data_IF_826078590327
#
_entry.id   IF_826078590327
#
_cell.length_a   1.000
_cell.length_b   1.000
_cell.length_c   1.000
_cell.angle_alpha   90.00
_cell.angle_beta   90.00
_cell.angle_gamma   90.00
#
_symmetry.space_group_name_H-M   'P 1'
#
loop_
_entity.id
_entity.type
_entity.pdbx_description
1 polymer ?
#
# COMPACT_ATOMS: atom_id res chain seq x y z
N UNK A 1 28.16 -0.86 -11.71
CA UNK A 1 28.29 -1.99 -12.84
C UNK A 1 26.26 -2.12 -13.08
N UNK A 2 26.33 -2.41 -14.52
CA UNK A 2 24.72 -1.99 -15.11
C UNK A 2 24.75 -3.50 -14.47
N UNK A 3 23.76 -4.05 -13.47
CA UNK A 3 23.21 -5.60 -13.69
C UNK A 3 22.22 -5.19 -14.55
N UNK A 4 21.91 -6.64 -15.72
CA UNK A 4 21.18 -6.43 -16.31
C UNK A 4 19.75 -7.30 -15.61
N UNK A 5 18.66 -6.73 -14.99
CA UNK A 5 17.65 -7.04 -14.87
C UNK A 5 17.16 -7.88 -15.55
N UNK A 6 17.09 -9.06 -15.47
CA UNK A 6 16.37 -9.87 -16.06
C UNK A 6 14.67 -9.68 -14.93
N UNK A 7 14.17 -9.42 -15.76
CA UNK A 7 12.48 -8.82 -14.75
C UNK A 7 12.00 -10.41 -14.98
N UNK A 8 11.80 -10.48 -12.96
CA UNK A 8 11.11 -12.17 -12.68
C UNK A 8 9.94 -12.70 -13.26
N UNK A 9 9.60 -13.87 -14.19
CA UNK A 9 9.11 -14.22 -14.56
C UNK A 9 8.02 -15.18 -13.65
N UNK A 10 6.65 -14.55 -13.68
CA UNK A 10 6.03 -15.29 -12.90
C UNK A 10 4.17 -16.41 -13.60
N UNK A 11 4.12 -17.46 -13.43
CA UNK A 11 3.26 -18.43 -14.11
C UNK A 11 1.69 -17.91 -12.88
N UNK A 12 0.65 -17.58 -14.04
CA UNK A 12 -0.33 -17.32 -12.97
C UNK A 12 -1.28 -18.90 -12.62
N UNK A 13 -1.70 -18.76 -11.39
CA UNK A 13 -1.67 -20.05 -10.89
C UNK A 13 -3.30 -19.62 -10.80
N UNK A 14 -4.08 -20.63 -11.80
CA UNK A 14 -5.51 -20.91 -12.55
C UNK A 14 -6.02 -19.79 -12.90
N UNK A 15 -7.74 -19.12 -12.17
CA UNK A 15 -8.30 -18.09 -12.86
C UNK A 15 -8.22 -17.72 -14.69
N UNK A 16 -8.39 -16.01 -14.89
CA UNK A 16 -8.23 -15.86 -15.95
C UNK A 16 -6.57 -15.73 -16.43
N UNK A 17 -6.36 -16.12 -18.25
CA UNK A 17 -5.09 -16.31 -17.94
C UNK A 17 -4.04 -17.76 -17.81
N UNK A 18 -4.10 -18.63 -17.05
CA UNK A 18 -4.10 -18.95 -16.14
C UNK A 18 -2.69 -19.63 -17.06
N UNK A 19 -1.37 -20.18 -16.65
CA UNK A 19 -0.44 -20.52 -16.84
C UNK A 19 -0.43 -22.71 -16.96
N UNK A 20 -2.05 -22.94 -15.75
CA UNK A 20 -1.55 -23.99 -15.42
C UNK A 20 -2.09 -25.20 -16.20
N UNK A 21 -1.53 -25.86 -16.25
CA UNK A 21 -1.97 -26.91 -17.55
C UNK A 21 -2.07 -28.76 -17.55
N UNK A 22 -2.09 -29.52 -16.31
CA UNK A 22 -2.06 -31.08 -16.21
C UNK A 22 -2.26 -31.96 -17.20
N UNK A 23 -0.92 -32.22 -17.87
CA UNK A 23 -0.87 -32.92 -19.15
C UNK A 23 -1.74 -34.32 -18.68
N UNK A 24 -2.72 -34.53 -19.45
CA UNK A 24 -2.60 -36.26 -19.83
C UNK A 24 -4.19 -36.44 -20.46
N UNK A 25 -5.17 -35.96 -20.13
CA UNK A 25 -6.62 -36.56 -20.89
C UNK A 25 -7.19 -35.36 -22.04
N UNK A 26 -6.96 -36.03 -23.16
CA UNK A 26 -7.48 -35.27 -24.22
C UNK A 26 -9.34 -36.02 -24.53
N UNK A 27 -10.28 -35.59 -24.36
CA UNK A 27 -9.74 -33.88 -24.62
C UNK A 27 -9.72 -32.73 -23.38
N UNK A 28 -9.05 -31.64 -22.74
CA UNK A 28 -8.82 -31.17 -22.08
C UNK A 28 -9.79 -30.64 -21.29
N UNK A 29 -10.21 -31.60 -19.94
CA UNK A 29 -10.97 -30.76 -18.89
C UNK A 29 -10.84 -29.88 -18.53
N UNK A 30 -11.79 -29.11 -18.30
CA UNK A 30 -11.66 -27.86 -17.86
C UNK A 30 -10.85 -27.82 -15.96
N UNK A 31 -9.86 -27.47 -15.31
CA UNK A 31 -9.25 -28.06 -14.30
C UNK A 31 -10.65 -26.97 -13.17
N UNK A 32 -10.92 -28.28 -12.21
CA UNK A 32 -11.61 -27.27 -11.05
C UNK A 32 -10.55 -26.50 -9.71
N UNK A 33 -11.33 -25.73 -9.15
CA UNK A 33 -10.29 -25.19 -7.78
C UNK A 33 -9.87 -26.14 -7.45
N UNK A 34 -9.97 -27.66 -6.98
CA UNK A 34 -9.89 -28.21 -6.24
C UNK A 34 -8.86 -29.01 -6.84
N UNK A 35 -8.78 -29.79 -8.10
CA UNK A 35 -7.72 -30.25 -8.57
C UNK A 35 -6.30 -29.51 -8.87
N UNK A 36 -6.70 -28.31 -8.82
CA UNK A 36 -4.81 -27.29 -9.03
C UNK A 36 -4.87 -27.53 -7.82
N UNK A 37 -5.76 -26.90 -6.53
CA UNK A 37 -5.57 -26.90 -5.00
C UNK A 37 -4.67 -28.55 -4.66
N UNK A 38 -5.02 -29.15 -4.84
CA UNK A 38 -4.58 -30.78 -4.58
C UNK A 38 -3.02 -30.83 -5.37
N UNK A 39 -3.45 -30.71 -6.53
CA UNK A 39 -2.09 -31.03 -7.28
C UNK A 39 -0.73 -30.21 -6.82
N UNK A 40 -0.66 -29.24 -6.39
CA UNK A 40 0.57 -27.89 -5.65
C UNK A 40 0.39 -28.62 -4.37
N UNK A 41 -0.63 -28.77 -3.99
CA UNK A 41 -0.29 -28.75 -2.26
C UNK A 41 0.02 -30.27 -1.50
N UNK A 42 -0.15 -31.38 -2.44
CA UNK A 42 -0.23 -32.79 -2.26
C UNK A 42 1.31 -32.75 -2.14
N UNK A 43 2.34 -32.30 -1.43
CA UNK A 43 3.22 -32.90 -1.22
C UNK A 43 4.03 -31.55 0.16
N UNK A 44 2.94 -30.43 0.62
CA UNK A 44 3.58 -29.19 1.66
C UNK A 44 2.23 -29.45 2.37
N UNK A 45 2.51 -29.09 3.78
CA UNK A 45 2.05 -28.26 4.56
C UNK A 45 1.73 -26.94 4.16
N UNK A 46 0.91 -26.69 3.38
CA UNK A 46 0.51 -25.62 2.87
C UNK A 46 1.54 -24.93 1.79
N UNK A 47 1.23 -23.71 0.90
CA UNK A 47 1.98 -23.04 -0.13
C UNK A 47 1.34 -21.71 -0.04
N UNK A 48 3.39 -21.35 -0.41
CA UNK A 48 3.62 -19.62 -0.38
C UNK A 48 3.19 -19.69 -2.02
N UNK A 49 2.47 -18.44 -2.19
CA UNK A 49 2.23 -17.88 -3.52
C UNK A 49 2.59 -16.99 -3.67
N UNK A 50 2.58 -15.58 -4.54
CA UNK A 50 2.90 -14.31 -4.46
C UNK A 50 1.64 -13.75 -5.17
N UNK A 51 1.05 -12.58 -4.44
CA UNK A 51 -0.08 -12.10 -4.56
C UNK A 51 0.54 -10.96 -5.74
N UNK A 52 0.33 -10.76 -7.12
CA UNK A 52 0.25 -9.56 -7.74
C UNK A 52 -1.13 -8.82 -8.43
N UNK A 53 -0.98 -7.78 -8.05
CA UNK A 53 -1.56 -6.72 -8.23
C UNK A 53 -1.58 -5.89 -9.55
N UNK A 54 -2.14 -6.24 -10.87
CA UNK A 54 -2.29 -4.92 -11.68
C UNK A 54 -2.29 -3.67 -11.84
N UNK A 55 -1.88 -2.09 -12.28
CA UNK A 55 -2.45 -1.22 -12.62
C UNK A 55 -3.89 -0.91 -12.27
N UNK A 56 -4.85 -1.50 -13.18
CA UNK A 56 -6.08 -1.36 -12.92
C UNK A 56 -6.92 -1.98 -11.78
N UNK A 57 -5.77 -2.80 -10.67
CA UNK A 57 -6.18 -3.29 -9.63
C UNK A 57 -6.56 -4.80 -9.57
N UNK A 58 -6.98 -5.35 -10.22
CA UNK A 58 -6.86 -6.96 -10.49
C UNK A 58 -5.87 -7.53 -10.05
N UNK A 59 -6.15 -8.53 -9.72
CA UNK A 59 -4.95 -9.76 -8.80
C UNK A 59 -4.90 -11.07 -8.65
N UNK A 60 -3.84 -11.54 -9.05
CA UNK A 60 -3.58 -13.00 -9.49
C UNK A 60 -2.87 -13.53 -8.28
N UNK A 61 -3.26 -14.68 -8.31
CA UNK A 61 -2.10 -15.51 -7.32
C UNK A 61 -0.72 -16.54 -8.70
N UNK A 62 0.50 -16.09 -8.31
CA UNK A 62 1.97 -16.07 -8.96
C UNK A 62 2.48 -17.13 -8.30
N UNK A 63 2.95 -17.61 -9.06
CA UNK A 63 4.31 -18.45 -8.50
C UNK A 63 5.37 -18.36 -10.05
N UNK A 64 6.66 -17.93 -9.15
CA UNK A 64 7.89 -17.85 -9.52
C UNK A 64 8.23 -19.30 -10.73
N UNK A 65 8.75 -18.30 -11.67
CA UNK A 65 9.41 -19.13 -12.85
C UNK A 65 10.14 -20.59 -12.36
N UNK A 66 10.70 -20.26 -11.58
CA UNK A 66 11.88 -20.91 -11.28
C UNK A 66 11.71 -22.45 -10.09
N UNK A 67 10.77 -22.06 -9.16
CA UNK A 67 10.18 -22.60 -8.14
C UNK A 67 9.26 -24.05 -9.09
N UNK A 68 8.34 -22.61 -10.17
CA UNK A 68 7.33 -23.73 -10.89
C UNK A 68 7.82 -24.73 -12.29
N UNK A 69 9.22 -24.45 -12.43
CA UNK A 69 9.98 -25.18 -13.17
C UNK A 69 10.60 -26.32 -12.57
N UNK A 70 10.88 -26.12 -11.14
CA UNK A 70 11.97 -27.07 -10.13
C UNK A 70 11.07 -27.76 -9.72
N UNK A 71 9.71 -28.02 -9.38
CA UNK A 71 8.67 -28.70 -8.93
C UNK A 71 7.83 -28.95 -9.56
N UNK A 72 7.23 -28.37 -10.83
CA UNK A 72 5.61 -28.80 -11.23
C UNK A 72 5.79 -28.25 -12.91
N UNK A 73 6.96 -28.21 -13.48
CA UNK A 73 6.99 -28.29 -14.85
C UNK A 73 6.15 -29.04 -15.65
N UNK A 74 5.11 -30.16 -15.58
CA UNK A 74 4.65 -30.54 -15.90
C UNK A 74 3.18 -30.16 -16.14
N UNK A 75 2.80 -29.42 -15.04
CA UNK A 75 1.79 -28.53 -14.39
C UNK A 75 1.98 -27.16 -15.05
N UNK A 76 2.89 -26.23 -15.64
CA UNK A 76 2.92 -25.31 -16.04
C UNK A 76 3.45 -25.26 -18.02
N UNK A 77 2.73 -23.76 -18.18
CA UNK A 77 2.98 -23.76 -19.69
C UNK A 77 2.77 -22.70 -19.82
N UNK A 78 3.56 -22.34 -21.07
CA UNK A 78 3.59 -21.00 -21.51
C UNK A 78 4.10 -19.68 -21.74
N UNK A 79 4.79 -18.88 -21.96
CA UNK A 79 4.91 -17.86 -21.39
C UNK A 79 4.70 -16.84 -20.43
N UNK A 80 5.48 -17.19 -19.64
CA UNK A 80 4.82 -16.32 -18.20
C UNK A 80 4.66 -15.03 -18.14
N UNK A 81 4.42 -14.34 -17.14
CA UNK A 81 4.39 -13.01 -17.09
C UNK A 81 5.65 -11.88 -16.35
N UNK A 82 6.14 -10.92 -16.83
CA UNK A 82 7.38 -10.79 -15.82
C UNK A 82 6.83 -9.57 -14.73
N UNK A 83 7.39 -9.46 -14.22
CA UNK A 83 7.22 -8.21 -12.81
C UNK A 83 6.67 -7.12 -12.73
N UNK A 84 6.88 -6.49 -14.39
CA UNK A 84 6.29 -5.26 -14.66
C UNK A 84 5.16 -5.21 -15.20
N UNK A 85 4.23 -6.12 -15.42
CA UNK A 85 3.17 -5.85 -14.98
C UNK A 85 2.59 -5.88 -14.32
N UNK A 86 2.64 -6.12 -13.05
CA UNK A 86 2.22 -5.83 -11.69
C UNK A 86 3.21 -4.47 -11.03
N UNK A 87 2.18 -3.14 -10.47
CA UNK A 87 2.36 -2.40 -9.47
C UNK A 87 3.05 -2.83 -7.94
N UNK A 88 2.51 -4.33 -7.43
CA UNK A 88 3.23 -5.25 -6.11
C UNK A 88 2.58 -6.25 -6.15
N UNK A 89 4.04 -7.00 -5.92
CA UNK A 89 3.73 -8.59 -5.83
C UNK A 89 4.02 -8.03 -3.47
N UNK A 90 3.47 -9.18 -3.17
CA UNK A 90 2.98 -9.60 -2.04
C UNK A 90 3.09 -11.12 -1.48
N UNK A 91 3.85 -11.56 -0.74
CA UNK A 91 3.32 -13.06 -0.42
C UNK A 91 2.25 -13.13 0.28
N UNK A 92 1.37 -14.67 0.11
CA UNK A 92 0.11 -14.79 0.37
C UNK A 92 0.58 -16.77 0.40
N UNK A 93 -0.11 -16.42 2.25
CA UNK A 93 0.20 -17.78 1.95
C UNK A 93 -1.02 -19.03 1.86
N UNK A 94 -1.05 -20.34 1.81
CA UNK A 94 -2.61 -20.71 2.09
C UNK A 94 -1.97 -22.30 2.78
N UNK A 95 -2.50 -22.12 4.23
CA UNK A 95 -2.66 -23.61 5.30
C UNK A 95 -2.93 -24.59 4.46
N UNK A 96 -3.96 -24.90 4.17
CA UNK A 96 -4.51 -25.78 3.33
C UNK A 96 -5.24 -25.82 2.16
N UNK A 97 -5.58 -27.05 1.14
CA UNK A 97 -6.62 -27.01 -0.10
C UNK A 97 -7.94 -26.40 -0.22
N UNK A 98 -8.46 -26.44 0.76
CA UNK A 98 -9.98 -25.59 1.03
C UNK A 98 -9.56 -24.37 0.83
N UNK A 99 -8.83 -23.70 1.77
CA UNK A 99 -8.47 -22.34 1.38
C UNK A 99 -8.17 -21.91 0.30
N UNK A 100 -6.80 -23.01 -0.20
CA UNK A 100 -6.35 -22.29 -1.63
C UNK A 100 -7.33 -22.73 -2.41
N UNK A 101 -8.40 -23.56 -2.62
CA UNK A 101 -9.35 -24.28 -3.88
C UNK A 101 -10.83 -22.66 -3.46
N UNK A 102 -11.52 -22.74 -2.64
CA UNK A 102 -11.61 -20.96 -2.61
C UNK A 102 -11.39 -20.07 -3.10
N UNK A 103 -9.89 -19.82 -2.80
CA UNK A 103 -9.59 -18.38 -3.39
C UNK A 103 -9.51 -18.43 -4.61
N UNK A 104 -8.83 -19.89 -5.74
CA UNK A 104 -9.21 -20.05 -6.95
C UNK A 104 -10.01 -19.82 -7.48
N UNK A 105 -11.35 -20.66 -6.62
CA UNK A 105 -12.84 -20.57 -7.04
C UNK A 105 -13.00 -18.77 -7.19
N UNK A 106 -12.78 -17.88 -6.43
CA UNK A 106 -13.20 -16.69 -6.78
C UNK A 106 -12.44 -15.72 -7.70
N UNK A 107 -11.15 -16.48 -8.47
CA UNK A 107 -10.50 -16.45 -9.53
C UNK A 107 -10.73 -16.77 -10.68
N UNK A 108 -11.99 -17.93 -10.52
CA UNK A 108 -12.58 -18.50 -11.87
C UNK A 108 -13.27 -17.63 -12.73
N UNK A 109 -12.81 -17.48 -13.97
CA UNK A 109 -13.39 -16.60 -14.86
C UNK A 109 -14.98 -16.85 -15.38
N UNK A 110 -15.94 -16.34 -15.20
CA UNK A 110 -17.32 -16.57 -15.06
C UNK A 110 -17.55 -16.91 -16.51
N UNK A 111 -17.76 -18.52 -17.21
CA UNK A 111 -17.83 -18.58 -18.21
C UNK A 111 -19.06 -18.30 -18.91
N UNK A 112 -19.45 -17.34 -19.08
CA UNK A 112 -20.73 -17.23 -20.31
C UNK A 112 -20.30 -17.49 -21.27
N UNK A 113 -21.19 -18.36 -21.90
CA UNK A 113 -20.76 -18.99 -23.39
C UNK A 113 -21.41 -17.82 -24.57
N UNK A 114 -21.14 -16.57 -24.32
CA UNK A 114 -21.10 -15.57 -25.04
C UNK A 114 -19.89 -14.79 -26.12
N UNK A 115 -19.41 -15.57 -27.04
CA UNK A 115 -17.74 -16.21 -28.03
C UNK A 115 -17.51 -14.89 -28.41
N UNK A 116 -17.81 -13.52 -27.77
CA UNK A 116 -17.51 -12.12 -28.23
C UNK A 116 -16.47 -11.20 -27.23
N UNK A 117 -16.35 -11.09 -26.15
CA UNK A 117 -15.70 -10.69 -25.48
C UNK A 117 -14.52 -11.40 -24.64
N UNK A 118 -13.50 -12.11 -25.29
CA UNK A 118 -12.45 -13.31 -24.74
C UNK A 118 -11.24 -12.62 -24.14
N UNK A 119 -11.09 -11.42 -23.86
CA UNK A 119 -9.82 -10.86 -23.59
C UNK A 119 -9.66 -9.98 -22.84
N UNK A 120 -11.17 -10.19 -21.35
CA UNK A 120 -11.43 -9.13 -20.41
C UNK A 120 -11.82 -10.13 -19.22
N UNK A 121 -10.89 -10.40 -17.77
CA UNK A 121 -11.05 -11.41 -16.89
C UNK A 121 -12.75 -10.55 -16.31
N UNK A 122 -13.52 -11.60 -16.23
CA UNK A 122 -14.42 -12.02 -15.44
C UNK A 122 -15.13 -12.57 -14.26
N UNK A 123 -13.51 -12.86 -13.38
CA UNK A 123 -13.82 -13.09 -12.50
C UNK A 123 -14.21 -12.53 -10.87
N UNK A 124 -15.14 -13.71 -10.20
CA UNK A 124 -15.80 -12.75 -8.77
C UNK A 124 -14.61 -11.87 -8.47
N UNK A 125 -13.86 -11.92 -8.16
CA UNK A 125 -11.89 -11.40 -7.55
C UNK A 125 -12.31 -9.86 -8.21
N UNK A 126 -11.51 -9.82 -9.66
CA UNK A 126 -11.12 -9.05 -10.54
C UNK A 126 -12.51 -8.02 -11.19
N UNK A 127 -13.69 -8.70 -11.70
CA UNK A 127 -14.56 -8.20 -12.32
C UNK A 127 -14.67 -6.44 -12.26
N UNK A 128 -15.00 -6.27 -10.63
CA UNK A 128 -15.02 -4.51 -10.62
C UNK A 128 -13.73 -3.24 -10.91
N UNK A 129 -12.22 -4.27 -11.08
CA UNK A 129 -11.06 -3.80 -11.48
C UNK A 129 -11.33 -3.47 -12.84
N UNK A 130 -11.57 -4.44 -13.39
CA UNK A 130 -11.36 -4.76 -14.86
C UNK A 130 -12.62 -4.18 -15.87
N UNK A 131 -14.09 -3.61 -15.45
CA UNK A 131 -14.88 -3.33 -15.90
C UNK A 131 -14.70 -1.29 -16.32
N UNK A 132 -14.06 -1.45 -17.47
CA UNK A 132 -14.23 0.22 -17.85
C UNK A 132 -12.69 1.10 -18.32
N UNK A 133 -11.60 -0.31 -17.37
CA UNK A 133 -10.23 0.44 -17.72
C UNK A 133 -9.37 -0.96 -18.22
N UNK A 134 -8.79 -0.31 -19.02
CA UNK A 134 -7.50 -1.94 -19.37
C UNK A 134 -6.44 -2.02 -18.54
N UNK A 135 -6.36 -3.41 -18.36
CA UNK A 135 -5.51 -4.27 -17.24
C UNK A 135 -4.06 -3.38 -16.82
N UNK A 136 -3.82 -2.64 -17.89
CA UNK A 136 -2.70 -1.63 -17.23
C UNK A 136 -2.72 -0.16 -17.31
N UNK A 137 -3.75 0.27 -17.80
CA UNK A 137 -4.48 1.59 -16.92
C UNK A 137 -4.32 2.05 -15.76
N UNK A 138 -3.25 2.44 -15.34
CA UNK A 138 -3.04 3.04 -13.85
C UNK A 138 -4.32 3.60 -12.80
N UNK A 139 -5.19 3.32 -12.28
CA UNK A 139 -6.33 3.57 -11.46
C UNK A 139 -5.94 3.67 -10.07
N UNK A 140 -6.85 4.55 -9.67
CA UNK A 140 -6.35 5.06 -7.90
C UNK A 140 -6.76 3.88 -7.17
N UNK A 141 -7.77 2.39 -7.90
CA UNK A 141 -8.02 1.12 -7.02
C UNK A 141 -6.74 0.72 -7.18
N UNK A 142 -6.11 0.79 -8.39
CA UNK A 142 -4.60 -0.42 -8.44
C UNK A 142 -3.73 -0.05 -7.12
N UNK A 143 -3.80 1.55 -7.48
CA UNK A 143 -2.61 2.29 -6.20
C UNK A 143 -2.76 2.01 -5.03
N UNK A 144 -4.20 1.85 -4.85
CA UNK A 144 -4.77 2.31 -3.53
C UNK A 144 -4.64 0.74 -3.01
N UNK A 145 -5.03 -0.23 -3.75
CA UNK A 145 -4.78 -1.71 -3.48
C UNK A 145 -2.91 -1.96 -3.30
N UNK A 146 -2.61 -1.49 -4.35
CA UNK A 146 -0.84 -2.06 -4.70
C UNK A 146 -0.48 -1.58 -2.81
N UNK A 147 -0.84 -0.42 -2.43
CA UNK A 147 -0.09 0.32 -1.49
C UNK A 147 -0.72 -0.42 -0.05
N UNK A 148 -1.59 -1.07 0.09
CA UNK A 148 -1.59 -1.40 0.71
C UNK A 148 -0.98 -2.92 0.93
N UNK A 149 -0.98 -3.67 -0.05
CA UNK A 149 0.18 -4.68 -0.30
C UNK A 149 1.82 -4.25 -0.08
N UNK A 150 1.94 -3.52 -0.28
CA UNK A 150 3.23 -2.76 0.39
C UNK A 150 3.43 -2.49 1.53
N UNK A 151 2.75 -2.37 2.18
CA UNK A 151 2.40 -1.78 3.56
C UNK A 151 3.13 -3.38 4.38
N UNK A 152 1.93 -4.44 3.88
CA UNK A 152 2.23 -5.72 4.26
C UNK A 152 3.89 -5.90 4.23
N UNK A 153 4.20 -6.05 3.16
CA UNK A 153 5.05 -6.51 2.69
C UNK A 153 6.88 -5.77 3.62
N UNK A 154 6.29 -4.58 3.15
CA UNK A 154 7.09 -3.81 4.12
C UNK A 154 7.49 -3.92 5.73
N UNK A 155 5.93 -4.26 6.47
CA UNK A 155 5.96 -4.76 7.80
C UNK A 155 6.99 -6.13 7.60
N UNK A 156 6.72 -7.02 7.14
CA UNK A 156 7.48 -8.27 7.04
C UNK A 156 8.98 -8.00 6.86
N UNK A 157 9.35 -7.32 5.98
CA UNK A 157 10.57 -7.15 5.71
C UNK A 157 11.34 -6.68 6.96
N UNK A 158 10.86 -5.76 7.54
CA UNK A 158 11.34 -5.32 8.89
C UNK A 158 11.52 -6.26 9.66
N UNK A 159 10.58 -7.34 10.03
CA UNK A 159 10.44 -8.75 11.03
C UNK A 159 11.23 -9.58 10.48
N UNK A 160 11.81 -9.65 9.58
CA UNK A 160 13.15 -10.46 8.77
C UNK A 160 12.11 -12.06 8.55
N UNK A 161 10.79 -11.59 8.38
CA UNK A 161 9.68 -12.84 7.72
C UNK A 161 9.57 -13.16 6.24
N UNK A 162 10.68 -12.50 5.21
CA UNK A 162 11.12 -12.76 4.03
C UNK A 162 12.60 -13.39 3.53
N UNK A 163 12.14 -14.34 3.54
CA UNK A 163 13.72 -15.40 2.87
C UNK A 163 14.13 -15.11 1.99
N UNK A 164 13.41 -15.05 0.64
CA UNK A 164 13.56 -14.23 -0.53
C UNK A 164 13.04 -13.20 -1.23
N UNK A 165 13.50 -11.71 -1.11
CA UNK A 165 13.10 -10.52 -1.23
C UNK A 165 13.29 -10.74 -2.66
N UNK A 166 13.96 -11.07 -3.54
CA UNK A 166 14.25 -10.96 -4.90
C UNK A 166 12.79 -11.30 -5.85
N UNK A 167 12.38 -12.43 -5.23
CA UNK A 167 10.37 -13.32 -5.34
C UNK A 167 9.35 -11.84 -5.77
N UNK A 168 9.53 -10.98 -5.55
CA UNK A 168 8.80 -9.60 -5.08
C UNK A 168 9.06 -9.00 -5.74
N UNK A 169 10.57 -8.26 -6.46
CA UNK A 169 10.79 -7.47 -7.39
C UNK A 169 11.47 -6.32 -6.29
N UNK A 170 12.05 -6.93 -5.43
CA UNK A 170 12.45 -6.17 -4.16
C UNK A 170 14.05 -6.27 -3.63
N UNK A 171 14.49 -5.19 -3.63
CA UNK A 171 16.12 -5.07 -3.67
C UNK A 171 15.62 -4.36 -2.18
N UNK A 172 16.35 -5.12 -1.23
CA UNK A 172 15.99 -4.40 0.23
C UNK A 172 17.77 -3.42 0.46
N UNK A 173 17.38 -1.89 0.58
CA UNK A 173 18.31 -1.17 0.79
C UNK A 173 19.52 -1.20 1.88
N UNK A 174 20.52 -1.05 2.06
CA UNK A 174 21.53 -1.03 2.91
C UNK A 174 21.02 -0.39 3.93
N UNK A 175 20.35 1.01 3.92
CA UNK A 175 19.77 2.18 4.71
C UNK A 175 18.37 1.48 5.79
N UNK A 176 18.08 0.26 5.43
CA UNK A 176 16.94 -0.78 6.07
C UNK A 176 16.81 -0.58 7.53
N UNK A 177 18.06 -1.26 7.83
CA UNK A 177 18.88 -1.23 9.18
C UNK A 177 18.97 -0.22 10.10
N UNK A 178 18.91 0.95 9.85
CA UNK A 178 18.68 2.31 10.13
C UNK A 178 18.05 3.20 10.25
N UNK A 179 16.76 2.60 9.60
CA UNK A 179 15.56 3.20 9.37
C UNK A 179 14.84 3.57 11.19
N UNK A 180 14.12 4.88 11.37
CA UNK A 180 13.26 5.14 12.90
C UNK A 180 11.87 5.44 12.03
N UNK A 181 11.37 4.26 13.03
CA UNK A 181 9.11 5.16 13.10
C UNK A 181 9.66 6.32 13.91
N UNK A 182 8.59 7.44 13.35
CA UNK A 182 8.36 8.47 14.57
C UNK A 182 7.24 8.54 14.58
N UNK A 183 6.31 9.02 15.20
CA UNK A 183 4.75 9.03 15.47
C UNK A 183 4.73 11.04 16.06
N UNK A 184 4.43 11.27 15.01
CA UNK A 184 4.29 12.85 15.03
C UNK A 184 2.99 13.60 15.97
N UNK A 185 2.34 13.66 16.82
CA UNK A 185 1.64 14.61 17.52
C UNK A 185 1.58 15.91 17.70
N UNK A 186 0.29 16.30 17.64
CA UNK A 186 0.56 18.36 18.06
C UNK A 186 -0.94 18.62 18.10
N UNK A 187 -0.82 19.26 19.19
CA UNK A 187 -2.05 20.16 19.80
C UNK A 187 -2.25 21.61 19.32
N UNK A 188 -3.54 21.96 18.44
CA UNK A 188 -3.30 23.02 17.32
C UNK A 188 -4.52 23.84 18.52
N UNK A 189 -4.48 24.97 18.37
CA UNK A 189 -5.18 25.99 19.27
C UNK A 189 -6.99 26.15 18.87
N UNK A 190 -7.83 25.51 19.81
CA UNK A 190 -9.01 24.98 19.46
C UNK A 190 -9.57 26.45 19.29
N UNK A 191 -9.70 27.29 19.61
CA UNK A 191 -9.80 28.80 19.47
C UNK A 191 -9.64 29.17 18.03
N UNK A 192 -8.82 28.52 17.50
CA UNK A 192 -8.01 28.91 15.92
C UNK A 192 -9.38 29.05 14.65
N UNK A 193 -9.84 30.74 14.88
CA UNK A 193 -11.33 30.60 14.21
C UNK A 193 -11.23 30.57 12.46
N UNK A 194 -9.71 30.87 12.36
CA UNK A 194 -9.38 31.20 10.74
C UNK A 194 -9.59 29.67 9.70
N UNK A 195 -10.30 30.37 8.50
CA UNK A 195 -10.65 29.13 7.25
C UNK A 195 -9.25 27.80 7.16
N UNK A 196 -10.00 26.89 7.12
CA UNK A 196 -9.30 25.71 7.22
C UNK A 196 -8.42 25.74 6.54
N UNK A 197 -8.21 25.91 4.96
CA UNK A 197 -6.90 26.24 4.65
C UNK A 197 -5.66 26.87 5.32
N UNK A 198 -6.04 27.86 5.66
CA UNK A 198 -4.98 28.82 6.34
C UNK A 198 -4.51 27.95 7.57
N UNK A 199 -5.52 27.32 8.69
CA UNK A 199 -4.76 26.35 9.55
C UNK A 199 -4.36 25.04 9.19
N UNK A 200 -4.68 24.84 7.79
CA UNK A 200 -3.41 23.44 7.00
C UNK A 200 -2.15 23.97 6.41
N UNK A 201 -2.11 24.91 6.45
CA UNK A 201 -0.73 25.93 5.31
C UNK A 201 0.22 26.38 6.72
N UNK A 202 -0.88 26.85 7.95
CA UNK A 202 -0.45 27.68 9.01
C UNK A 202 -0.75 27.54 10.19
N UNK A 203 -0.16 26.48 11.24
CA UNK A 203 -1.13 25.69 11.80
C UNK A 203 -0.55 26.77 12.87
N UNK A 204 -1.56 27.30 14.07
CA UNK A 204 -1.08 27.82 15.23
C UNK A 204 -0.94 26.42 16.33
N UNK A 205 0.45 26.14 16.53
CA UNK A 205 0.31 24.68 17.36
C UNK A 205 0.90 25.34 18.70
N UNK A 206 0.45 24.65 19.83
CA UNK A 206 0.18 25.14 21.18
C UNK A 206 1.33 23.74 22.05
N UNK A 207 0.93 22.77 21.42
CA UNK A 207 2.41 21.67 21.92
C UNK A 207 2.70 21.07 21.12
N UNK A 208 3.58 20.36 20.87
CA UNK A 208 3.99 19.12 19.57
C UNK A 208 5.04 18.07 20.62
N UNK A 209 4.18 16.81 20.69
CA UNK A 209 5.08 15.80 20.69
C UNK A 209 5.36 14.17 19.61
N UNK A 210 6.50 13.97 20.13
CA UNK A 210 6.75 13.25 19.22
C UNK A 210 7.11 11.85 20.57
N UNK A 211 7.19 10.39 19.34
CA UNK A 211 7.95 9.07 20.12
C UNK A 211 8.35 8.78 18.68
N UNK A 212 9.64 8.00 19.29
CA UNK A 212 10.91 6.97 18.60
C UNK A 212 9.97 5.93 18.89
N UNK A 213 10.25 5.26 17.73
CA UNK A 213 10.16 3.68 18.18
C UNK A 213 11.03 2.91 17.41
N UNK A 214 11.33 1.33 18.03
CA UNK A 214 12.61 0.73 17.57
C UNK A 214 11.39 -0.19 16.75
N UNK A 215 11.73 -0.07 15.25
CA UNK A 215 11.10 -0.80 14.03
C UNK A 215 11.07 -2.13 14.49
N UNK A 216 9.94 -3.08 14.00
CA UNK A 216 9.57 -4.71 14.30
C UNK A 216 10.52 -5.21 13.90
N UNK A 217 11.11 -6.22 14.52
CA UNK A 217 12.62 -7.46 14.36
C UNK A 217 11.29 -8.59 14.80
N UNK A 218 12.48 -9.50 14.23
CA UNK A 218 12.21 -10.69 14.59
C UNK A 218 11.69 -11.56 16.54
N UNK A 219 12.68 -10.78 17.15
CA UNK A 219 12.71 -10.91 18.89
C UNK A 219 11.59 -9.71 19.12
N UNK A 220 10.68 -8.84 18.59
CA UNK A 220 9.90 -8.06 18.97
C UNK A 220 8.90 -7.77 17.53
N UNK A 221 7.74 -8.37 17.27
CA UNK A 221 6.61 -7.78 16.66
C UNK A 221 6.01 -6.68 16.26
N UNK A 222 5.81 -6.00 17.17
CA UNK A 222 5.37 -4.93 17.74
C UNK A 222 6.37 -3.41 17.98
N UNK A 223 6.32 -2.62 17.47
CA UNK A 223 6.66 -0.70 18.02
C UNK A 223 6.97 -1.17 19.03
N UNK A 224 8.23 -0.65 19.57
CA UNK A 224 8.20 -0.50 21.11
C UNK A 224 9.11 1.21 21.02
N UNK A 225 8.68 1.86 21.70
CA UNK A 225 8.62 3.11 22.06
C UNK A 225 10.08 3.47 22.82
N UNK A 226 10.69 4.02 22.02
CA UNK A 226 12.50 4.04 22.47
C UNK A 226 12.87 5.49 23.64
N UNK A 227 11.83 6.52 22.93
CA UNK A 227 11.79 7.61 23.55
C UNK A 227 10.74 8.59 23.44
N UNK A 228 10.20 9.55 24.25
CA UNK A 228 9.16 10.34 23.96
C UNK A 228 9.48 11.75 24.58
N UNK A 229 9.29 12.68 23.68
CA UNK A 229 9.63 13.98 23.96
C UNK A 229 8.05 14.76 23.65
N UNK A 230 7.97 15.44 24.88
CA UNK A 230 6.66 16.79 24.71
C UNK A 230 7.27 18.13 24.83
N UNK A 231 7.28 18.72 23.59
CA UNK A 231 7.37 20.39 23.74
C UNK A 231 6.13 21.29 24.12
N UNK A 232 5.91 22.08 24.60
CA UNK A 232 5.05 23.36 24.93
C UNK A 232 5.80 24.34 24.31
N UNK A 233 4.99 25.08 23.33
CA UNK A 233 5.31 26.10 22.44
C UNK A 233 4.67 27.17 22.92
N UNK A 234 3.82 27.66 23.80
CA UNK A 234 2.95 28.11 23.96
C UNK A 234 2.40 28.38 25.41
N UNK A 235 3.03 29.41 26.24
CA UNK A 235 2.93 29.70 27.74
C UNK A 235 1.88 30.03 27.88
N UNK A 236 1.25 31.04 27.09
CA UNK A 236 0.49 31.92 27.85
C UNK A 236 -0.99 31.07 27.85
N UNK A 237 -1.18 29.68 28.58
CA UNK A 237 -2.30 28.47 28.68
C UNK A 237 -2.78 29.81 30.16
N UNK A 238 -3.80 30.73 29.92
CA UNK A 238 -4.62 31.35 30.58
C UNK A 238 -5.83 29.94 30.89
N UNK A 239 -5.38 28.82 31.64
CA UNK A 239 -6.11 27.67 31.86
C UNK A 239 -7.10 28.76 33.06
N UNK A 240 -7.92 28.79 32.77
CA UNK A 240 -9.49 28.92 33.30
C UNK A 240 -9.50 27.98 34.38
N UNK A 241 -9.58 27.87 35.72
CA UNK A 241 -9.56 27.16 36.31
C UNK A 241 -11.24 27.07 36.64
N UNK A 242 -11.79 26.23 36.27
CA UNK A 242 -13.64 26.57 36.49
C UNK A 242 -14.45 26.96 37.21
N UNK A 243 -13.67 27.23 38.33
CA UNK A 243 -14.01 28.27 39.80
C UNK A 243 -13.49 29.56 40.17
N UNK A 244 -12.70 29.95 39.23
CA UNK A 244 -12.27 31.49 38.98
C UNK A 244 -13.62 32.58 38.60
N UNK A 245 -14.73 32.69 39.18
CA UNK A 245 -15.07 33.31 39.00
C UNK A 245 -14.66 34.79 39.75
N UNK A 246 -14.14 35.24 38.80
CA UNK A 246 -13.28 37.42 39.57
C UNK A 246 -14.76 37.64 39.92
N UNK A 247 -15.00 37.14 41.21
CA UNK A 247 -15.89 38.14 42.22
C UNK A 247 -15.65 39.67 42.40
N UNK A 248 -16.32 40.29 40.92
CA UNK A 248 -16.18 42.04 41.26
C UNK A 248 -17.37 42.34 42.66
N UNK A 249 -17.07 42.46 43.87
CA UNK A 249 -18.13 43.17 44.70
C UNK A 249 -18.98 42.74 45.23
N UNK A 250 -19.31 41.87 45.69
CA UNK A 250 -20.32 41.54 46.77
C UNK A 250 -20.20 40.50 47.53
N UNK A 251 -20.11 40.37 48.79
CA UNK A 251 -19.80 39.29 49.98
C UNK A 251 -20.49 38.07 49.82
N UNK A 252 -20.36 37.29 49.66
CA UNK A 252 -21.20 36.15 49.27
C UNK A 252 -20.29 34.51 48.99
N UNK A 253 -20.61 34.32 50.37
CA UNK A 253 -20.18 32.42 50.69
C UNK A 253 -20.67 31.65 49.88
N UNK A 254 -20.34 30.56 48.54
CA UNK A 254 -20.86 29.56 48.07
C UNK A 254 -20.03 28.48 47.43
N UNK A 255 -19.89 27.04 47.81
CA UNK A 255 -19.09 26.30 47.78
C UNK A 255 -19.36 25.46 46.49
N UNK A 256 -18.26 25.44 45.30
CA UNK A 256 -18.91 24.66 44.18
C UNK A 256 -19.05 22.66 44.36
N UNK A 257 -20.16 22.47 43.84
CA UNK A 257 -20.48 21.51 43.57
C UNK A 257 -19.62 20.70 42.67
N UNK A 258 -19.65 19.46 42.62
CA UNK A 258 -18.78 18.32 41.45
C UNK A 258 -19.66 18.23 40.67
N UNK A 259 -19.57 18.67 39.07
CA UNK A 259 -20.37 18.70 38.37
C UNK A 259 -19.59 18.46 37.05
N UNK A 260 -18.22 17.97 36.34
CA UNK A 260 -17.77 17.84 35.55
C UNK A 260 -17.90 16.50 34.39
N UNK A 261 -18.98 17.10 33.29
CA UNK A 261 -18.98 16.26 31.84
C UNK A 261 -17.87 17.44 30.84
N UNK A 262 -16.65 15.68 30.64
CA UNK A 262 -15.62 15.80 29.57
C UNK A 262 -16.27 15.25 28.18
N UNK A 263 -16.87 16.55 27.66
CA UNK A 263 -16.91 15.78 26.44
C UNK A 263 -15.91 16.17 25.35
N UNK A 264 -15.36 15.52 25.38
CA UNK A 264 -13.05 15.65 24.67
C UNK A 264 -13.53 15.68 23.36
N UNK A 265 -13.25 16.59 22.61
CA UNK A 265 -13.14 16.68 21.18
C UNK A 265 -11.81 15.58 20.60
N UNK A 266 -12.41 15.20 19.62
CA UNK A 266 -11.46 14.18 18.89
C UNK A 266 -10.17 14.65 18.66
N UNK A 267 -9.06 13.93 19.48
CA UNK A 267 -7.85 14.19 19.25
C UNK A 267 -7.85 13.58 17.62
N UNK A 268 -6.67 13.99 16.59
CA UNK A 268 -5.83 13.82 15.50
C UNK A 268 -5.72 12.26 15.87
N UNK A 269 -5.35 11.53 15.06
CA UNK A 269 -4.72 10.33 14.97
C UNK A 269 -3.46 10.36 14.90
N UNK A 270 -2.45 9.97 15.40
CA UNK A 270 -1.14 10.16 15.52
C UNK A 270 -0.55 10.21 13.66
N UNK A 271 0.09 10.60 13.35
CA UNK A 271 0.97 10.71 11.90
C UNK A 271 2.15 9.98 12.00
N UNK A 272 2.45 8.79 11.94
CA UNK A 272 3.82 8.22 11.72
C UNK A 272 4.52 8.23 10.35
N UNK A 273 5.60 9.04 10.53
CA UNK A 273 6.39 9.46 9.79
C UNK A 273 7.62 8.30 9.76
N UNK A 274 7.79 8.08 8.91
CA UNK A 274 9.50 6.94 8.40
C UNK A 274 10.77 7.93 7.94
N UNK A 275 11.83 7.98 8.80
CA UNK A 275 12.83 8.86 8.61
C UNK A 275 13.97 8.48 8.72
N UNK A 276 14.78 8.02 7.20
CA UNK A 276 15.83 7.19 7.09
C UNK A 276 16.80 8.17 6.72
N UNK A 277 18.02 8.39 7.93
CA UNK A 277 19.12 8.94 7.95
C UNK A 277 20.35 8.22 7.21
N UNK A 278 20.55 9.28 5.75
CA UNK A 278 21.76 8.74 5.30
C UNK A 278 22.60 9.64 5.61
N UNK A 279 23.25 9.01 6.71
CA UNK A 279 24.77 9.32 7.34
C UNK A 279 26.22 8.68 6.18
N UNK A 280 26.01 9.67 4.82
CA UNK A 280 26.80 9.23 3.90
C UNK A 280 28.14 10.35 3.66
N UNK A 281 28.93 10.02 4.98
CA UNK A 281 30.29 11.16 4.92
C UNK A 281 31.23 10.84 3.61
N UNK A 282 30.60 10.80 1.78
CA UNK A 282 31.57 10.43 0.77
C UNK A 282 32.37 11.92 0.67
N UNK A 283 33.23 11.67 0.38
CA UNK A 283 34.72 13.07 0.69
C UNK A 283 34.58 12.97 -1.54
N UNK A 284 34.60 14.42 -1.28
CA UNK A 284 34.41 14.74 -2.91
C UNK A 284 35.47 14.85 -3.30
N UNK A 285 36.39 13.87 -3.99
CA UNK A 285 37.57 14.58 -5.08
C UNK A 285 37.39 14.59 -6.89
N UNK A 286 37.50 15.81 -6.64
CA UNK A 286 36.96 16.61 -7.75
C UNK A 286 38.28 16.12 -8.95
N UNK A 287 37.49 15.65 -9.95
CA UNK A 287 38.33 15.12 -11.28
C UNK A 287 37.76 16.16 -12.28
N UNK A 288 38.18 17.12 -12.90
CA UNK A 288 36.78 17.61 -14.24
C UNK A 288 37.58 17.15 -15.42
N UNK A 289 36.64 17.48 -16.34
CA UNK A 289 36.57 17.75 -17.83
C UNK A 289 34.94 17.76 -18.34
N UNK A 290 34.94 19.13 -19.20
CA UNK A 290 35.64 19.62 -19.93
C UNK A 290 35.06 19.50 -21.25
N UNK A 291 34.25 20.46 -21.45
CA UNK A 291 33.43 20.83 -23.44
C UNK A 291 32.65 19.11 -23.91
N UNK A 292 31.89 19.32 -24.48
CA UNK A 292 31.20 20.32 -24.99
C UNK A 292 29.62 19.65 -26.07
N UNK A 293 28.89 19.81 -27.05
CA UNK A 293 28.54 21.55 -26.90
C UNK A 293 26.75 21.73 -27.55
N UNK A 294 26.52 22.48 -28.17
CA UNK A 294 25.61 22.74 -29.25
C UNK A 294 24.29 21.77 -30.15
N UNK A 295 23.49 21.58 -30.22
CA UNK A 295 22.48 22.54 -30.61
C UNK A 295 20.97 22.06 -31.40
N UNK A 296 20.26 22.28 -30.49
CA UNK A 296 18.70 23.31 -31.95
C UNK A 296 17.40 23.53 -30.80
N UNK A 297 17.48 24.91 -31.50
CA UNK A 297 15.83 25.18 -30.75
C UNK A 297 14.88 24.51 -31.83
N UNK A 298 13.86 24.05 -32.43
CA UNK A 298 12.78 24.79 -33.27
C UNK A 298 11.14 24.64 -32.03
N UNK A 299 10.55 25.48 -32.89
CA UNK A 299 9.17 25.85 -32.09
C UNK A 299 7.98 25.08 -32.71
N UNK A 300 6.80 25.36 -32.16
CA UNK A 300 5.85 24.08 -32.54
C UNK A 300 4.27 24.06 -31.73
N UNK A 301 3.76 25.49 -31.74
CA UNK A 301 2.62 25.89 -31.27
C UNK A 301 1.15 24.66 -31.42
N UNK A 302 0.65 24.09 -31.56
CA UNK A 302 -0.52 23.78 -31.71
C UNK A 302 -1.79 23.24 -30.91
N UNK A 303 -2.90 24.34 -30.69
CA UNK A 303 -4.03 24.22 -29.71
C UNK A 303 -4.83 23.72 -30.62
N UNK A 304 -5.47 22.58 -29.96
CA UNK A 304 -7.06 21.76 -30.16
C UNK A 304 -7.95 22.21 -29.21
N UNK A 305 -8.53 22.71 -29.18
CA UNK A 305 -9.72 22.90 -28.34
C UNK A 305 -10.67 21.91 -28.86
N UNK A 306 -11.55 20.96 -27.77
CA UNK A 306 -12.67 20.32 -28.32
C UNK A 306 -13.63 20.21 -27.30
N UNK A 307 -14.46 20.53 -27.55
CA UNK A 307 -16.28 20.85 -26.83
C UNK A 307 -16.22 19.45 -26.29
N UNK A 308 -16.61 19.17 -25.14
CA UNK A 308 -17.28 18.36 -24.31
C UNK A 308 -18.29 19.30 -23.16
N UNK A 309 -19.77 19.16 -23.63
CA UNK A 309 -20.80 20.30 -22.93
C UNK A 309 -22.24 18.96 -22.99
N UNK A 310 -22.33 18.93 -21.40
CA UNK A 310 -23.82 17.97 -21.05
C UNK A 310 -23.71 16.29 -21.02
N UNK A 311 -23.61 16.06 -19.61
CA UNK A 311 -24.86 16.16 -19.11
C UNK A 311 -25.08 15.84 -17.50
N UNK A 312 -26.00 15.92 -16.53
CA UNK A 312 -26.00 15.47 -15.05
C UNK A 312 -26.23 14.44 -14.63
N UNK A 313 -25.75 13.81 -13.41
CA UNK A 313 -26.52 13.61 -13.00
C UNK A 313 -25.84 13.46 -11.04
N UNK A 314 -26.67 13.75 -10.15
CA UNK A 314 -25.75 13.30 -8.65
C UNK A 314 -25.60 12.17 -8.03
N UNK A 315 -24.64 12.53 -7.49
CA UNK A 315 -24.76 11.14 -5.77
C UNK A 315 -24.36 12.12 -5.13
N UNK A 316 -24.94 12.57 -3.96
CA UNK A 316 -23.90 13.01 -2.80
C UNK A 316 -23.73 11.82 -1.91
N UNK A 317 -22.40 11.62 -1.16
CA UNK A 317 -22.16 10.65 -0.24
C UNK A 317 -20.22 11.00 0.21
N UNK A 318 -20.56 11.45 1.20
CA UNK A 318 -19.50 10.76 2.44
C UNK A 318 -18.21 10.87 2.08
N UNK A 319 -17.68 11.94 2.31
CA UNK A 319 -16.14 11.52 2.88
C UNK A 319 -15.53 11.12 4.00
N UNK A 320 -14.77 10.31 3.29
CA UNK A 320 -14.22 8.95 4.60
C UNK A 320 -12.53 9.52 4.22
N UNK A 321 -12.65 10.37 5.65
CA UNK A 321 -10.88 10.41 5.88
C UNK A 321 -10.13 9.41 6.31
N UNK A 322 -9.16 9.03 5.66
CA UNK A 322 -8.16 7.91 7.04
C UNK A 322 -6.78 9.17 7.22
#
# INVERSE_FOLDING_TARGET
MSSSRHSHIYYRVGGFQSNFKLKSINPPIPYTAKEIAEALLVQKAGIDLILGVQPCGASYLLLPREDAEAAFHHLFKGYGTPATEYLSLSPIHFEDATAFAAKLTKLANKTTAQKKKKDQDRSHANTQYVLGADPFELTLSGISRANFEYHRLFLRILRDEIERPYDYDIVIPTWLQNTRAVSLAYNLWELDHRPQELRRTDPKVLDIGWTEYALPNPTNPGPIATSTVQAKLSENRLLRAPNYQISQDGIGVSSPSLGVGYSGSLARLPTVILTAESQTSLGIHTLGNGQAARSHLDEGTTLVEHDLLKSHKDHRRSTWLM
#
